data_IF_579191685793
#
_entry.id   IF_579191685793
#
_cell.length_a   1.000
_cell.length_b   1.000
_cell.length_c   1.000
_cell.angle_alpha   90.00
_cell.angle_beta   90.00
_cell.angle_gamma   90.00
#
_symmetry.space_group_name_H-M   'P 1'
#
loop_
_entity.id
_entity.type
_entity.pdbx_description
1 polymer ?
#
# COMPACT_ATOMS: atom_id res chain seq x y z
N UNK A 1 -11.73 -9.46 -10.63
CA UNK A 1 -11.30 -7.67 -10.13
C UNK A 1 -12.48 -7.08 -10.02
N UNK A 2 -12.79 -6.16 -9.41
CA UNK A 2 -13.57 -5.31 -9.73
C UNK A 2 -13.43 -3.98 -10.19
N UNK A 3 -13.59 -2.96 -10.80
CA UNK A 3 -12.98 -1.01 -10.83
C UNK A 3 -13.87 -0.18 -10.41
N UNK A 4 -13.52 0.46 -9.53
CA UNK A 4 -14.30 2.16 -9.07
C UNK A 4 -14.63 2.46 -10.08
N UNK A 5 -16.12 2.69 -10.48
CA UNK A 5 -17.13 3.65 -11.38
C UNK A 5 -15.92 5.31 -11.63
N UNK A 6 -14.82 5.64 -10.51
CA UNK A 6 -14.00 6.41 -10.99
C UNK A 6 -12.89 5.86 -12.02
N UNK A 7 -12.68 4.98 -12.03
CA UNK A 7 -11.81 3.79 -12.60
C UNK A 7 -10.54 4.25 -11.96
N UNK A 8 -10.11 4.71 -10.78
CA UNK A 8 -8.90 4.64 -10.19
C UNK A 8 -8.26 3.43 -9.31
N UNK A 9 -9.32 3.08 -8.70
CA UNK A 9 -8.90 1.75 -8.37
C UNK A 9 -9.38 0.69 -9.16
N UNK A 10 -8.52 -0.68 -9.15
CA UNK A 10 -8.84 -1.90 -9.14
C UNK A 10 -8.48 -2.90 -8.38
N UNK A 11 -9.75 -3.56 -7.49
CA UNK A 11 -9.62 -4.73 -6.52
C UNK A 11 -9.18 -6.36 -7.23
N UNK A 12 -7.83 -6.46 -7.31
CA UNK A 12 -7.34 -8.12 -7.38
C UNK A 12 -7.18 -9.08 -5.96
N UNK A 13 -7.65 -9.79 -6.44
CA UNK A 13 -7.07 -11.18 -4.86
C UNK A 13 -6.01 -11.68 -5.67
N UNK A 14 -5.25 -11.94 -4.58
CA UNK A 14 -3.52 -12.61 -4.80
C UNK A 14 -3.75 -13.53 -3.86
N UNK A 15 -3.16 -15.02 -4.01
CA UNK A 15 -3.16 -15.72 -2.71
C UNK A 15 -2.19 -15.53 -1.65
N UNK A 16 -0.59 -14.95 -2.54
CA UNK A 16 0.61 -14.88 -1.44
C UNK A 16 1.27 -13.55 -1.69
N UNK A 17 1.65 -12.88 -1.21
CA UNK A 17 2.12 -11.77 -1.31
C UNK A 17 3.62 -11.34 -0.24
N UNK A 18 4.11 -12.70 -0.40
CA UNK A 18 5.08 -13.38 1.21
C UNK A 18 5.39 -12.20 2.32
N UNK A 19 4.37 -11.39 2.71
CA UNK A 19 4.48 -10.82 3.71
C UNK A 19 3.94 -11.38 4.84
N UNK A 20 3.76 -12.71 5.22
CA UNK A 20 2.87 -13.71 6.63
C UNK A 20 3.26 -12.95 7.56
N UNK A 21 4.85 -12.97 7.59
CA UNK A 21 4.62 -11.98 9.63
C UNK A 21 4.11 -10.94 9.60
N UNK A 22 3.66 -10.19 8.56
CA UNK A 22 3.61 -8.49 8.94
C UNK A 22 1.88 -8.33 8.48
N UNK A 23 1.32 -9.15 7.62
CA UNK A 23 -0.12 -9.44 7.58
C UNK A 23 -0.66 -8.92 8.67
N UNK A 24 -2.01 -8.67 8.66
CA UNK A 24 -2.94 -8.06 6.96
C UNK A 24 -2.08 -7.09 6.58
N UNK A 25 -2.05 -7.10 5.26
CA UNK A 25 -1.04 -6.75 3.92
C UNK A 25 -1.78 -6.34 2.85
N UNK A 26 -1.59 -5.22 2.18
CA UNK A 26 -2.17 -5.00 0.36
C UNK A 26 -0.88 -4.47 -0.29
N UNK A 27 -1.13 -4.49 -1.83
CA UNK A 27 0.02 -4.57 -2.91
C UNK A 27 -0.87 -3.06 -3.24
N UNK A 28 -0.16 -2.19 -3.70
CA UNK A 28 -0.89 -1.23 -4.59
C UNK A 28 0.11 -0.87 -5.13
N UNK A 29 0.00 -0.36 -6.63
CA UNK A 29 1.61 -0.73 -7.45
C UNK A 29 2.81 -1.45 -7.07
N UNK A 30 3.77 -0.80 -6.80
CA UNK A 30 4.91 -1.25 -6.63
C UNK A 30 5.14 -1.36 -5.02
N UNK A 31 4.24 -0.92 -4.26
CA UNK A 31 4.29 -0.21 -2.67
C UNK A 31 3.59 -1.55 -2.03
N UNK A 32 3.99 -1.53 -1.10
CA UNK A 32 3.25 -3.06 -0.04
C UNK A 32 3.12 -2.13 1.67
N UNK A 33 1.87 -2.06 1.75
CA UNK A 33 1.10 -1.74 2.69
C UNK A 33 0.87 -3.00 3.85
N UNK A 34 1.49 -3.05 5.35
CA UNK A 34 1.46 -4.06 6.13
C UNK A 34 0.97 -3.68 7.58
N UNK A 35 0.54 -4.44 8.12
CA UNK A 35 -0.05 -3.99 9.07
C UNK A 35 -1.25 -3.05 9.28
N UNK A 36 -2.35 -3.77 8.56
CA UNK A 36 -3.21 -2.70 7.49
C UNK A 36 -4.56 -3.10 8.75
N UNK A 37 -5.05 -1.95 9.11
CA UNK A 37 -6.66 -1.66 10.24
C UNK A 37 -7.30 -1.16 9.00
N UNK A 38 -8.71 -1.42 9.36
CA UNK A 38 -9.88 -1.07 8.63
C UNK A 38 -10.12 0.86 8.42
N UNK A 39 -9.09 0.70 9.55
CA UNK A 39 -8.73 3.29 9.56
C UNK A 39 -7.95 3.37 8.19
N UNK A 40 -6.57 2.40 8.40
CA UNK A 40 -5.58 2.33 7.88
C UNK A 40 -6.01 2.46 6.36
N UNK A 41 -6.59 1.18 5.92
CA UNK A 41 -6.85 1.35 4.25
C UNK A 41 -8.22 2.51 3.95
N UNK A 42 -8.64 2.48 4.86
CA UNK A 42 -9.56 4.05 4.98
C UNK A 42 -8.92 5.52 4.23
N UNK A 43 -7.62 5.75 5.20
CA UNK A 43 -6.43 6.45 5.24
C UNK A 43 -5.93 6.27 3.98
N UNK A 44 -5.23 5.13 3.58
CA UNK A 44 -4.53 4.97 2.28
C UNK A 44 -5.51 5.61 1.17
N UNK A 45 -6.57 5.02 0.85
CA UNK A 45 -7.42 5.19 -0.54
C UNK A 45 -7.35 6.48 -0.28
N UNK A 46 -8.21 6.97 0.60
CA UNK A 46 -8.27 9.07 0.21
C UNK A 46 -6.91 9.43 0.51
N UNK A 47 -5.58 9.46 0.88
CA UNK A 47 -4.44 10.03 0.14
C UNK A 47 -4.23 9.74 -0.84
N UNK A 48 -4.00 8.38 -1.97
CA UNK A 48 -3.87 8.03 -3.02
C UNK A 48 -4.97 8.86 -3.79
N UNK A 49 -6.39 9.09 -3.68
CA UNK A 49 -7.27 9.54 -4.32
C UNK A 49 -6.53 11.15 -4.89
N UNK A 50 -6.91 11.69 -3.40
CA UNK A 50 -5.85 13.60 -3.26
C UNK A 50 -4.91 13.64 -3.96
N UNK A 51 -3.78 12.77 -3.39
CA UNK A 51 -2.77 13.22 -4.01
C UNK A 51 -1.65 12.29 -4.54
N UNK A 52 -2.20 11.27 -5.11
CA UNK A 52 -1.37 10.00 -5.31
C UNK A 52 -0.06 9.41 -4.87
N UNK A 53 -0.02 9.64 -3.41
CA UNK A 53 1.38 8.68 -2.78
C UNK A 53 0.30 8.52 -1.18
N UNK A 54 1.24 7.67 -0.32
CA UNK A 54 0.43 7.69 0.75
C UNK A 54 1.70 7.18 1.60
N UNK A 55 2.14 7.88 2.96
CA UNK A 55 3.28 7.55 3.81
C UNK A 55 3.07 6.20 4.21
N UNK A 56 2.03 5.89 4.42
CA UNK A 56 1.29 4.72 5.15
C UNK A 56 2.74 3.55 4.27
N UNK A 57 3.16 3.95 3.53
CA UNK A 57 3.77 2.79 2.53
C UNK A 57 4.82 1.87 3.27
N UNK A 58 5.06 0.64 3.53
CA UNK A 58 6.34 -0.14 4.10
C UNK A 58 7.09 0.36 3.07
N UNK A 59 7.03 -0.01 1.89
CA UNK A 59 8.18 0.31 1.07
C UNK A 59 7.80 -0.82 -0.42
N UNK A 60 8.73 -0.99 -1.49
CA UNK A 60 8.56 -1.37 -2.50
C UNK A 60 8.83 -2.79 -2.22
N UNK A 61 8.16 -4.22 -3.10
CA UNK A 61 8.68 -5.31 -2.58
C UNK A 61 9.71 -5.74 -2.97
N UNK A 62 10.75 -6.58 -2.39
CA UNK A 62 11.82 -6.78 -2.18
C UNK A 62 13.25 -6.03 -2.90
N UNK A 63 12.87 -5.00 -2.03
CA UNK A 63 13.97 -3.65 -1.87
C UNK A 63 14.31 -4.19 -0.32
N UNK A 64 15.61 -4.85 0.56
CA UNK A 64 15.91 -4.81 1.39
C UNK A 64 15.74 -3.09 2.14
N UNK A 65 15.09 -2.99 2.96
CA UNK A 65 14.87 -1.38 3.79
C UNK A 65 16.35 -1.15 4.33
N UNK A 66 17.20 -0.50 3.79
CA UNK A 66 18.24 0.21 4.30
C UNK A 66 17.38 1.43 4.40
N UNK A 67 16.80 1.66 5.71
CA UNK A 67 15.92 3.01 6.36
C UNK A 67 15.80 4.33 5.63
N UNK A 68 14.56 4.06 4.86
CA UNK A 68 14.09 5.53 4.42
C UNK A 68 14.04 6.67 5.67
N UNK A 69 15.11 6.71 6.19
CA UNK A 69 15.51 8.18 7.03
C UNK A 69 16.06 9.74 6.29
N UNK A 70 15.33 10.07 4.79
CA UNK A 70 16.11 10.99 4.14
C UNK A 70 14.62 11.93 3.54
N UNK A 71 14.08 12.62 4.82
CA UNK A 71 13.15 13.88 4.55
C UNK A 71 14.68 14.90 4.81
N UNK A 72 15.24 15.31 3.72
CA UNK A 72 16.46 15.93 3.31
C UNK A 72 15.66 17.65 3.87
N UNK A 73 15.97 18.37 4.95
CA UNK A 73 16.28 19.71 4.74
C UNK A 73 17.28 20.14 3.97
#
# INVERSE_FOLDING_TARGET
>A
GQTTEDKMFTLSTVECLGSCGTGPMMQINDDYYERLTEDKVGRILKDLRETGDCSLKSGPFLVPERGEGVVSQ
#
